data_IF_485936222898
#
_entry.id   IF_485936222898
#
_cell.length_a   1.000
_cell.length_b   1.000
_cell.length_c   1.000
_cell.angle_alpha   90.00
_cell.angle_beta   90.00
_cell.angle_gamma   90.00
#
_symmetry.space_group_name_H-M   'P 1'
#
loop_
_entity.id
_entity.type
_entity.pdbx_description
1 polymer ?
#
# COMPACT_ATOMS: atom_id res chain seq x y z
N UNK A 1 7.49 31.66 -9.81
CA UNK A 1 7.12 30.81 -10.70
C UNK A 1 5.92 30.74 -10.78
N UNK A 2 5.15 30.53 -11.52
CA UNK A 2 4.56 29.81 -11.84
C UNK A 2 4.04 28.20 -11.45
N UNK A 3 2.61 28.08 -11.38
CA UNK A 3 2.32 26.52 -10.39
C UNK A 3 2.53 25.52 -11.84
N UNK A 4 2.37 24.63 -11.99
CA UNK A 4 2.58 23.63 -13.08
C UNK A 4 1.24 23.57 -12.75
N UNK A 5 0.55 23.17 -13.99
CA UNK A 5 -0.77 22.94 -14.28
C UNK A 5 -0.96 21.55 -14.41
N UNK A 6 -1.55 20.91 -13.69
CA UNK A 6 -1.55 19.62 -13.40
C UNK A 6 -3.08 18.66 -13.88
N UNK A 7 -4.15 17.83 -14.47
CA UNK A 7 -4.45 17.49 -14.94
C UNK A 7 -4.61 16.70 -14.74
N UNK A 8 -5.77 15.49 -14.23
CA UNK A 8 -6.23 14.36 -13.15
C UNK A 8 -6.83 13.68 -14.33
N UNK A 9 -6.43 12.47 -15.02
CA UNK A 9 -6.98 11.53 -15.72
C UNK A 9 -7.64 10.35 -14.84
N UNK A 10 -8.88 9.69 -15.38
CA UNK A 10 -9.10 8.80 -15.21
C UNK A 10 -10.69 8.38 -14.54
N UNK A 11 -10.59 7.17 -13.98
CA UNK A 11 -12.07 6.72 -13.72
C UNK A 11 -12.79 7.67 -12.17
N UNK A 12 -13.93 8.24 -11.98
CA UNK A 12 -14.42 8.91 -10.60
C UNK A 12 -15.60 7.62 -10.15
N UNK A 13 -15.09 6.30 -9.02
CA UNK A 13 -16.30 5.95 -8.17
C UNK A 13 -16.28 5.52 -6.68
N UNK A 14 -17.01 5.29 -6.55
CA UNK A 14 -18.06 5.54 -4.91
C UNK A 14 -17.12 4.32 -4.84
N UNK A 15 -16.38 4.40 -3.11
CA UNK A 15 -16.06 3.46 -2.32
C UNK A 15 -16.46 3.26 -1.43
N UNK A 16 -17.12 2.13 -1.08
CA UNK A 16 -17.85 1.42 -0.41
C UNK A 16 -16.90 0.76 0.85
N UNK A 17 -16.70 1.14 2.21
CA UNK A 17 -15.60 0.71 3.18
C UNK A 17 -16.88 -0.11 4.04
N UNK A 18 -16.91 -1.42 4.10
CA UNK A 18 -17.77 -2.31 4.61
C UNK A 18 -17.99 -2.09 6.50
N UNK A 19 -18.67 -2.71 7.00
CA UNK A 19 -18.96 -2.58 8.08
C UNK A 19 -18.22 -3.43 8.86
N UNK A 20 -17.45 -3.33 9.71
CA UNK A 20 -16.65 -4.02 11.23
C UNK A 20 -17.55 -4.18 12.06
N UNK A 21 -16.80 -4.74 12.88
CA UNK A 21 -16.86 -4.71 14.18
C UNK A 21 -16.44 -3.34 15.16
N UNK A 22 -15.48 -2.96 14.38
CA UNK A 22 -15.30 -1.55 15.03
C UNK A 22 -15.38 -0.46 14.44
N UNK A 23 -15.55 -0.55 12.80
CA UNK A 23 -15.62 0.49 11.78
C UNK A 23 -17.37 0.94 11.31
N UNK A 24 -17.84 1.71 11.16
CA UNK A 24 -19.09 1.76 10.60
C UNK A 24 -18.94 1.87 9.23
N UNK A 25 -20.01 1.78 8.09
CA UNK A 25 -19.83 1.69 6.77
C UNK A 25 -19.61 3.39 6.49
N UNK A 26 -18.47 3.05 5.59
CA UNK A 26 -18.19 4.38 4.97
C UNK A 26 -18.57 4.62 3.80
N UNK A 27 -18.99 5.80 3.38
CA UNK A 27 -19.02 5.99 1.51
C UNK A 27 -18.49 7.00 1.19
N UNK A 28 -17.05 7.18 0.12
CA UNK A 28 -16.86 8.45 -0.73
C UNK A 28 -16.82 8.04 -2.10
N UNK A 29 -16.25 9.20 -2.89
CA UNK A 29 -15.52 9.46 -4.62
C UNK A 29 -14.54 8.99 -4.44
N UNK A 30 -14.06 7.60 -4.83
CA UNK A 30 -12.77 7.32 -4.67
C UNK A 30 -11.68 7.76 -6.31
N UNK A 31 -11.06 6.62 -6.62
CA UNK A 31 -10.48 6.59 -8.15
C UNK A 31 -9.52 8.00 -7.68
N UNK A 32 -9.39 9.11 -9.04
CA UNK A 32 -9.10 9.86 -8.86
C UNK A 32 -9.28 11.03 -7.95
N UNK A 33 -10.00 10.79 -7.55
CA UNK A 33 -10.52 11.79 -5.97
C UNK A 33 -9.73 11.98 -5.06
N UNK A 34 -8.99 10.57 -4.63
CA UNK A 34 -7.94 10.50 -3.60
C UNK A 34 -6.56 11.99 -4.42
N UNK A 35 -5.99 11.64 -5.35
CA UNK A 35 -5.53 12.72 -5.93
C UNK A 35 -5.61 13.99 -5.96
N UNK A 36 -6.99 14.40 -5.97
CA UNK A 36 -7.66 15.61 -6.40
C UNK A 36 -7.60 15.99 -4.66
N UNK A 37 -8.18 15.47 -3.52
CA UNK A 37 -7.91 15.60 -2.13
C UNK A 37 -6.48 16.02 -2.00
N UNK A 38 -4.87 15.34 -2.54
CA UNK A 38 -3.73 16.05 -2.05
C UNK A 38 -3.26 16.88 -3.22
N UNK A 39 -3.93 17.25 -3.72
CA UNK A 39 -3.95 18.66 -4.61
C UNK A 39 -4.23 19.91 -3.85
N UNK A 40 -5.52 19.30 -3.73
CA UNK A 40 -6.02 20.46 -2.88
C UNK A 40 -5.64 21.10 -1.23
N UNK A 41 -5.41 19.37 -1.11
CA UNK A 41 -4.87 19.68 0.31
C UNK A 41 -3.28 20.67 0.34
N UNK A 42 -2.16 19.89 -0.92
CA UNK A 42 -1.79 21.10 -0.71
C UNK A 42 -1.61 22.77 -1.24
N UNK A 43 -2.91 23.16 -1.67
CA UNK A 43 -3.27 24.45 -2.31
C UNK A 43 -2.30 24.26 -4.05
N UNK A 44 -2.43 23.16 -4.63
CA UNK A 44 -1.69 23.35 -6.20
C UNK A 44 -3.26 23.26 -6.67
N UNK A 45 -3.02 24.23 -8.18
CA UNK A 45 -3.73 24.43 -9.02
C UNK A 45 -4.07 22.64 -9.79
N UNK A 46 -5.23 22.26 -9.70
CA UNK A 46 -5.50 21.34 -10.85
C UNK A 46 -6.83 21.39 -11.60
N UNK A 47 -7.16 20.40 -12.63
CA UNK A 47 -7.92 19.89 -13.15
C UNK A 47 -8.14 18.53 -12.90
N UNK A 48 -9.75 18.11 -13.71
CA UNK A 48 -10.14 16.67 -13.28
C UNK A 48 -10.85 16.65 -14.90
N UNK A 49 -10.28 15.50 -15.97
CA UNK A 49 -10.62 14.43 -16.40
C UNK A 49 -11.20 13.31 -16.44
N UNK A 50 -12.39 13.60 -16.36
CA UNK A 50 -13.22 11.84 -15.70
C UNK A 50 -14.03 11.15 -16.25
N UNK A 51 -13.95 9.77 -16.31
CA UNK A 51 -15.55 9.26 -16.53
C UNK A 51 -15.87 8.31 -15.41
N UNK A 52 -17.18 8.41 -15.22
CA UNK A 52 -18.37 8.24 -14.53
C UNK A 52 -19.85 7.79 -14.68
N UNK A 53 -20.47 7.14 -14.66
CA UNK A 53 -22.40 7.04 -15.15
C UNK A 53 -22.71 8.45 -14.39
N UNK A 54 -23.46 8.91 -15.41
CA UNK A 54 -24.41 9.96 -15.61
C UNK A 54 -25.10 10.21 -13.93
N UNK A 55 -25.58 9.62 -13.73
CA UNK A 55 -26.21 9.62 -12.20
C UNK A 55 -25.34 10.00 -11.23
N UNK A 56 -24.10 10.30 -11.36
CA UNK A 56 -23.24 10.42 -10.36
C UNK A 56 -22.21 12.43 -10.84
N UNK A 57 -22.93 12.80 -12.16
CA UNK A 57 -22.42 13.59 -12.10
C UNK A 57 -22.41 15.03 -11.29
N UNK A 58 -23.72 14.82 -10.64
CA UNK A 58 -23.86 15.99 -9.48
C UNK A 58 -23.38 16.18 -8.28
N UNK A 59 -23.23 14.90 -7.85
CA UNK A 59 -22.00 14.65 -6.59
C UNK A 59 -20.53 14.97 -6.90
N UNK A 60 -20.26 14.31 -8.37
CA UNK A 60 -18.86 14.94 -8.93
C UNK A 60 -18.70 16.15 -8.86
N UNK A 61 -19.66 17.47 -9.70
CA UNK A 61 -19.28 18.39 -9.88
C UNK A 61 -19.53 19.22 -8.42
N UNK A 62 -20.19 18.96 -7.92
CA UNK A 62 -20.58 19.15 -6.07
C UNK A 62 -19.37 19.43 -5.69
N UNK A 63 -18.65 18.39 -5.08
CA UNK A 63 -17.30 17.81 -4.33
C UNK A 63 -16.17 18.52 -5.46
N UNK A 64 -15.75 18.27 -6.45
CA UNK A 64 -14.78 19.34 -7.10
C UNK A 64 -14.85 20.83 -7.03
N UNK A 65 -16.22 20.83 -7.38
CA UNK A 65 -15.79 22.97 -6.80
C UNK A 65 -15.79 22.88 -5.65
N UNK A 66 -16.25 22.22 -4.45
CA UNK A 66 -16.07 22.49 -3.27
C UNK A 66 -14.35 22.23 -2.98
N UNK A 67 -13.80 21.62 -3.30
CA UNK A 67 -12.21 21.65 -3.78
C UNK A 67 -11.78 22.22 -4.46
N UNK A 68 -12.14 23.53 -4.89
CA UNK A 68 -11.63 24.64 -6.16
C UNK A 68 -10.99 24.06 -7.36
N UNK A 69 -11.17 22.81 -7.84
CA UNK A 69 -11.17 22.21 -9.10
C UNK A 69 -11.61 23.79 -10.17
N UNK A 70 -10.22 23.82 -10.97
CA UNK A 70 -10.04 24.93 -12.31
C UNK A 70 -10.88 24.54 -13.01
N UNK A 71 -10.68 23.28 -13.78
CA UNK A 71 -11.14 22.76 -15.00
C UNK A 71 -12.04 20.99 -14.74
N UNK A 72 -13.17 21.01 -15.36
CA UNK A 72 -14.37 19.29 -15.10
C UNK A 72 -14.29 19.08 -16.34
N UNK A 73 -13.58 17.90 -16.53
CA UNK A 73 -13.70 17.64 -18.20
C UNK A 73 -14.60 15.96 -17.86
N UNK A 74 -16.13 15.85 -18.21
CA UNK A 74 -16.71 14.40 -18.46
C UNK A 74 -16.27 13.90 -19.64
N UNK A 75 -14.97 13.28 -19.55
CA UNK A 75 -14.66 12.64 -21.18
C UNK A 75 -15.41 11.34 -21.94
N UNK A 76 -16.70 10.96 -21.12
CA UNK A 76 -17.03 9.72 -21.05
C UNK A 76 -18.11 9.89 -19.82
N UNK A 77 -18.95 8.88 -20.68
CA UNK A 77 -20.51 8.18 -19.75
C UNK A 77 -20.27 6.53 -19.46
N UNK A 78 -20.31 6.18 -18.50
CA UNK A 78 -19.72 4.92 -17.83
C UNK A 78 -21.25 3.96 -17.65
N UNK A 79 -21.82 2.82 -18.48
CA UNK A 79 -22.82 2.04 -18.19
C UNK A 79 -23.03 0.95 -18.21
N UNK A 80 -24.08 0.20 -17.89
CA UNK A 80 -23.82 -1.05 -17.25
C UNK A 80 -23.28 -1.63 -15.73
N UNK A 81 -22.35 -0.80 -15.21
CA UNK A 81 -22.23 -0.82 -13.79
C UNK A 81 -22.68 0.25 -12.89
N UNK A 82 -22.74 -0.02 -11.77
CA UNK A 82 -23.11 0.79 -10.71
C UNK A 82 -22.05 2.19 -10.81
N UNK A 83 -20.55 1.28 -10.66
CA UNK A 83 -19.27 1.94 -10.32
C UNK A 83 -18.85 2.28 -8.64
N UNK A 84 -18.77 1.04 -8.31
CA UNK A 84 -19.21 1.00 -6.77
C UNK A 84 -18.23 -0.01 -6.67
N UNK A 85 -17.14 0.35 -5.67
CA UNK A 85 -16.24 -0.55 -5.16
C UNK A 85 -16.40 -0.68 -3.59
N UNK A 86 -16.41 -2.37 -3.22
CA UNK A 86 -16.76 -2.75 -1.69
C UNK A 86 -15.50 -2.71 -1.64
N UNK A 87 -15.32 -2.60 0.07
CA UNK A 87 -13.82 -2.66 0.58
C UNK A 87 -14.10 -3.23 1.79
N UNK A 88 -13.89 -5.07 2.30
CA UNK A 88 -13.54 -5.52 2.98
C UNK A 88 -12.43 -5.08 3.95
N UNK A 89 -11.32 -4.89 4.16
CA UNK A 89 -10.15 -4.41 5.08
C UNK A 89 -9.17 -3.38 4.41
N UNK A 90 -9.59 -2.12 5.30
CA UNK A 90 -9.75 -0.31 4.87
C UNK A 90 -8.20 -0.05 4.87
N UNK A 91 -7.19 -1.20 5.76
CA UNK A 91 -6.03 -0.62 6.61
C UNK A 91 -4.61 -1.56 5.41
N UNK A 92 -5.36 -2.72 4.82
CA UNK A 92 -4.17 -3.19 3.81
C UNK A 92 -2.82 -4.40 4.72
N UNK A 93 -3.78 -4.69 5.81
CA UNK A 93 -2.95 -5.55 6.71
C UNK A 93 -3.11 -7.16 5.49
N UNK A 94 -3.92 -7.13 5.19
CA UNK A 94 -3.80 -8.33 4.05
C UNK A 94 -4.14 -8.12 2.54
N UNK A 95 -5.49 -9.18 1.82
CA UNK A 95 -5.97 -9.28 0.51
C UNK A 95 -6.77 -7.78 1.14
N UNK A 96 -7.05 -6.39 0.96
CA UNK A 96 -8.72 -5.37 1.02
C UNK A 96 -9.87 -6.46 0.85
N UNK A 97 -9.68 -7.13 -0.30
CA UNK A 97 -11.23 -8.01 -0.49
C UNK A 97 -12.11 -7.16 -1.57
N UNK A 98 -11.22 -6.08 -2.97
CA UNK A 98 -11.82 -5.18 -3.31
C UNK A 98 -12.90 -6.06 -4.17
N UNK A 99 -14.31 -5.76 -3.96
CA UNK A 99 -15.43 -5.86 -5.20
C UNK A 99 -15.41 -5.17 -6.12
N UNK A 100 -15.79 -4.97 -7.30
CA UNK A 100 -16.39 -4.15 -8.48
C UNK A 100 -16.87 -4.36 -8.85
N UNK A 101 -18.47 -3.94 -8.19
CA UNK A 101 -19.93 -4.82 -8.95
C UNK A 101 -19.86 -4.30 -10.20
N UNK A 102 -20.43 -5.71 -10.76
CA UNK A 102 -20.96 -5.56 -12.19
C UNK A 102 -19.69 -5.38 -13.26
N UNK A 103 -17.96 -5.01 -12.65
CA UNK A 103 -17.31 -4.83 -13.56
C UNK A 103 -16.73 -5.09 -14.97
N UNK A 104 -17.79 -6.77 -15.23
CA UNK A 104 -17.15 -7.12 -16.48
C UNK A 104 -19.00 -6.80 -17.56
N UNK A 105 -19.98 -5.72 -17.22
CA UNK A 105 -21.28 -5.14 -17.38
C UNK A 105 -20.86 -3.86 -18.09
N UNK A 106 -19.52 -3.29 -17.97
CA UNK A 106 -18.61 -1.89 -18.26
C UNK A 106 -18.85 -1.78 -19.77
N UNK A 107 -19.43 -0.50 -19.74
CA UNK A 107 -18.71 0.26 -21.20
C UNK A 107 -18.75 1.14 -21.05
N UNK A 108 -18.39 2.28 -21.87
CA UNK A 108 -17.37 3.52 -22.18
C UNK A 108 -17.83 3.98 -23.32
N UNK A 109 -18.71 5.08 -23.06
CA UNK A 109 -19.15 5.81 -24.13
C UNK A 109 -18.34 7.51 -23.96
N UNK A 110 -16.97 7.45 -25.11
CA UNK A 110 -16.49 8.68 -24.92
C UNK A 110 -17.41 9.93 -25.73
N UNK A 111 -17.24 11.13 -24.85
CA UNK A 111 -17.21 12.48 -25.17
C UNK A 111 -16.45 13.14 -25.93
N UNK A 112 -16.30 12.98 -27.36
CA UNK A 112 -15.10 13.35 -28.44
C UNK A 112 -15.28 14.64 -27.80
N UNK A 113 -16.29 16.11 -27.97
CA UNK A 113 -16.58 17.36 -27.81
C UNK A 113 -15.79 17.58 -26.27
N UNK A 114 -15.93 16.76 -25.29
CA UNK A 114 -15.26 16.87 -23.96
C UNK A 114 -13.66 16.83 -24.15
N UNK A 115 -13.30 15.93 -24.43
CA UNK A 115 -11.69 15.09 -25.27
C UNK A 115 -11.20 16.37 -25.93
N UNK A 116 -11.86 16.95 -26.61
CA UNK A 116 -11.31 18.37 -27.73
C UNK A 116 -10.81 18.98 -27.19
N UNK A 117 -12.17 19.80 -25.80
CA UNK A 117 -11.90 20.83 -24.54
C UNK A 117 -10.82 20.56 -24.07
N UNK A 118 -10.66 19.22 -23.70
CA UNK A 118 -9.30 19.25 -22.68
C UNK A 118 -8.26 19.29 -23.48
N UNK A 119 -7.83 19.13 -24.72
CA UNK A 119 -6.95 19.06 -25.25
C UNK A 119 -6.77 20.55 -25.89
N UNK A 120 -7.79 21.41 -26.14
CA UNK A 120 -7.11 22.59 -26.41
C UNK A 120 -6.82 23.23 -25.16
N UNK A 121 -6.67 23.32 -23.97
CA UNK A 121 -6.16 23.65 -22.54
C UNK A 121 -4.82 22.91 -22.38
N UNK A 122 -3.45 23.59 -22.15
CA UNK A 122 -2.11 23.78 -21.87
C UNK A 122 -1.98 23.02 -20.80
N UNK A 123 -1.62 21.97 -20.45
CA UNK A 123 -1.42 21.43 -19.00
C UNK A 123 -0.02 20.99 -18.59
N UNK A 124 1.03 21.04 -17.86
CA UNK A 124 2.52 21.01 -17.91
C UNK A 124 2.48 19.05 -18.36
N UNK A 125 1.62 19.18 -16.46
CA UNK A 125 1.63 17.41 -16.35
C UNK A 125 0.34 16.94 -16.27
N UNK A 126 0.44 15.65 -16.79
CA UNK A 126 -1.20 14.64 -16.90
C UNK A 126 -0.97 13.39 -16.07
N UNK A 127 -1.92 13.44 -14.89
CA UNK A 127 -1.77 12.07 -13.96
C UNK A 127 -2.84 11.26 -14.86
N UNK A 128 -2.78 9.77 -15.66
CA UNK A 128 -3.32 9.08 -15.79
C UNK A 128 -3.32 8.05 -14.54
N UNK A 129 -4.72 7.46 -14.08
CA UNK A 129 -4.37 6.71 -13.34
C UNK A 129 -5.47 5.66 -14.22
N UNK A 130 -4.93 4.54 -13.44
CA UNK A 130 -5.63 3.26 -14.41
C UNK A 130 -7.26 2.99 -14.09
N UNK A 131 -7.93 2.66 -15.06
CA UNK A 131 -9.27 2.75 -14.96
C UNK A 131 -10.03 1.42 -16.46
N UNK A 132 -11.04 1.73 -16.79
CA UNK A 132 -11.92 0.48 -17.64
C UNK A 132 -12.02 1.34 -18.43
N UNK A 133 -11.28 2.98 -19.50
CA UNK A 133 -11.17 3.35 -20.19
C UNK A 133 -9.79 3.23 -20.88
N UNK A 134 -9.80 3.32 -22.49
CA UNK A 134 -9.03 3.14 -23.03
C UNK A 134 -7.18 4.35 -22.97
N UNK A 135 -6.53 4.49 -22.04
CA UNK A 135 -5.26 5.38 -21.56
C UNK A 135 -5.01 5.48 -22.41
N UNK A 136 -4.33 4.80 -23.59
CA UNK A 136 -3.21 5.15 -24.97
C UNK A 136 -3.94 5.57 -25.76
N UNK A 137 -5.37 5.53 -26.23
CA UNK A 137 -6.03 6.98 -26.32
C UNK A 137 -5.71 8.00 -26.46
N UNK A 138 -5.81 8.29 -24.74
CA UNK A 138 -5.67 9.50 -24.64
C UNK A 138 -4.24 10.18 -24.32
N UNK A 139 -3.13 9.40 -24.10
CA UNK A 139 -2.05 9.28 -23.78
C UNK A 139 -1.10 10.10 -25.03
N UNK A 140 -1.64 9.47 -25.98
CA UNK A 140 -1.01 9.68 -27.39
C UNK A 140 -1.77 11.33 -27.83
N UNK A 141 -2.58 11.74 -27.05
CA UNK A 141 -3.10 12.69 -27.64
C UNK A 141 -2.81 14.06 -27.05
N UNK A 142 -2.71 13.39 -25.84
CA UNK A 142 -2.34 14.91 -24.67
C UNK A 142 -0.93 15.73 -25.03
N UNK A 143 -0.61 16.83 -24.89
CA UNK A 143 0.72 17.34 -24.85
C UNK A 143 1.65 17.65 -24.30
N UNK A 144 1.29 17.72 -22.96
CA UNK A 144 2.19 17.83 -21.25
C UNK A 144 3.14 16.73 -21.13
N UNK A 145 3.96 16.14 -20.02
CA UNK A 145 4.39 15.39 -19.49
C UNK A 145 3.00 14.11 -18.79
N UNK A 146 3.22 12.93 -19.46
CA UNK A 146 2.80 12.06 -19.02
C UNK A 146 3.21 10.81 -17.78
N UNK A 147 2.03 11.25 -16.65
CA UNK A 147 2.25 10.53 -15.56
C UNK A 147 1.64 9.13 -15.51
N UNK A 148 1.85 7.68 -15.14
CA UNK A 148 0.66 6.48 -14.75
C UNK A 148 1.14 5.83 -14.07
N UNK A 149 -0.40 5.26 -13.13
CA UNK A 149 0.25 4.21 -12.31
C UNK A 149 -0.65 3.09 -12.83
N UNK A 150 0.26 2.11 -12.12
CA UNK A 150 0.09 0.92 -13.24
C UNK A 150 -0.32 -0.11 -12.47
N UNK A 151 -2.22 -0.34 -12.07
CA UNK A 151 -2.80 -1.19 -11.55
C UNK A 151 -3.24 -2.56 -11.83
N UNK A 152 -3.98 -3.12 -11.90
CA UNK A 152 -4.40 -4.75 -12.30
C UNK A 152 -5.07 -4.37 -13.74
N UNK A 153 -5.20 -3.49 -14.39
CA UNK A 153 -5.99 -3.63 -15.72
C UNK A 153 -4.72 -3.50 -16.62
N UNK A 154 -3.10 -3.44 -16.20
CA UNK A 154 -2.08 -3.48 -17.18
C UNK A 154 -1.50 -4.76 -16.81
N UNK A 155 -1.59 -5.78 -17.69
CA UNK A 155 -0.76 -7.04 -17.13
C UNK A 155 0.32 -7.31 -18.22
N UNK A 156 0.58 -6.54 -19.02
CA UNK A 156 2.07 -6.87 -19.88
C UNK A 156 2.43 -5.85 -20.08
N UNK A 157 3.90 -5.74 -20.44
CA UNK A 157 4.91 -4.97 -20.81
C UNK A 157 4.76 -4.26 -22.24
N UNK A 158 3.68 -4.88 -22.96
CA UNK A 158 3.28 -4.86 -24.54
C UNK A 158 2.53 -3.39 -24.29
N UNK A 159 1.89 -3.47 -23.32
CA UNK A 159 0.92 -2.00 -23.01
C UNK A 159 1.88 -0.78 -23.65
N UNK A 160 3.06 -0.83 -22.66
CA UNK A 160 3.97 0.47 -23.35
C UNK A 160 4.31 0.81 -24.42
N UNK A 161 4.26 -0.47 -25.72
CA UNK A 161 4.99 -0.53 -26.60
C UNK A 161 3.53 -0.01 -28.03
N UNK A 162 2.55 0.56 -27.21
CA UNK A 162 1.32 1.00 -27.81
C UNK A 162 1.08 2.31 -27.39
N UNK A 163 2.25 3.03 -26.65
CA UNK A 163 1.77 4.05 -26.87
C UNK A 163 3.21 5.09 -27.16
N UNK A 164 2.69 5.95 -28.50
CA UNK A 164 3.53 6.89 -29.18
C UNK A 164 4.89 7.44 -28.61
N UNK A 165 5.03 7.96 -27.54
CA UNK A 165 5.60 9.00 -26.95
C UNK A 165 6.23 8.48 -25.75
N UNK A 166 7.88 9.01 -25.02
CA UNK A 166 8.08 8.86 -23.73
C UNK A 166 6.95 9.09 -22.76
N UNK A 167 7.31 8.47 -21.37
CA UNK A 167 6.25 8.73 -20.41
C UNK A 167 6.94 9.65 -19.34
N UNK A 168 6.76 10.33 -18.59
CA UNK A 168 7.92 11.32 -17.98
C UNK A 168 7.45 10.37 -16.32
N UNK A 169 6.91 10.02 -15.66
CA UNK A 169 6.77 8.47 -14.74
C UNK A 169 6.17 7.72 -15.22
N UNK A 170 6.19 6.33 -14.66
CA UNK A 170 5.95 5.20 -14.50
C UNK A 170 5.73 4.39 -12.70
N UNK A 171 4.40 4.74 -11.92
CA UNK A 171 4.45 3.89 -11.11
C UNK A 171 3.97 3.31 -11.32
N UNK A 172 4.78 2.17 -10.00
CA UNK A 172 4.14 0.49 -9.94
C UNK A 172 3.83 0.13 -8.31
N UNK A 173 2.87 -0.83 -7.71
CA UNK A 173 2.71 -1.54 -6.74
C UNK A 173 3.33 -2.37 -6.69
N UNK A 174 3.73 -3.09 -5.67
CA UNK A 174 4.24 -4.95 -5.23
C UNK A 174 2.56 -5.69 -5.50
N UNK A 175 1.62 -5.04 -5.35
CA UNK A 175 0.08 -5.79 -5.85
C UNK A 175 -0.25 -5.52 -7.31
N UNK A 176 0.32 -4.97 -7.76
CA UNK A 176 0.08 -4.87 -9.60
C UNK A 176 0.52 -6.05 -10.05
N UNK A 177 -0.34 -6.42 -11.36
CA UNK A 177 -0.25 -7.73 -12.27
C UNK A 177 1.44 -7.69 -12.98
N UNK A 178 1.97 -6.44 -13.18
CA UNK A 178 3.39 -6.17 -13.55
C UNK A 178 3.97 -6.77 -13.09
N UNK A 179 4.35 -6.39 -11.90
CA UNK A 179 4.86 -6.45 -10.23
C UNK A 179 5.37 -8.15 -10.13
N UNK A 180 3.75 -8.78 -9.88
CA UNK A 180 3.96 -9.80 -10.26
C UNK A 180 4.32 -10.77 -10.64
N UNK A 181 4.16 -10.52 -12.38
CA UNK A 181 4.69 -11.10 -13.66
C UNK A 181 5.80 -11.43 -13.78
N UNK A 182 6.94 -9.90 -13.38
CA UNK A 182 8.08 -9.54 -14.20
C UNK A 182 8.90 -9.24 -13.12
N UNK A 183 8.54 -9.15 -11.50
CA UNK A 183 9.82 -8.73 -10.45
C UNK A 183 10.19 -10.41 -10.43
N UNK A 184 11.24 -10.31 -9.63
CA UNK A 184 11.93 -11.91 -9.77
C UNK A 184 12.58 -11.29 -8.33
N UNK A 185 14.10 -11.28 -8.35
CA UNK A 185 14.25 -10.40 -7.12
C UNK A 185 15.88 -9.62 -7.03
N UNK A 186 15.81 -8.68 -8.53
CA UNK A 186 16.44 -7.47 -7.95
C UNK A 186 15.76 -6.13 -8.57
N UNK A 187 15.19 -5.09 -7.89
CA UNK A 187 15.05 -4.34 -8.02
C UNK A 187 15.47 -3.50 -9.23
N UNK A 188 16.58 -3.77 -9.42
CA UNK A 188 17.87 -3.07 -10.40
C UNK A 188 17.43 -3.50 -11.93
N UNK A 189 16.92 -5.01 -11.62
CA UNK A 189 16.29 -5.63 -13.36
C UNK A 189 15.22 -5.46 -13.78
N UNK A 190 14.50 -4.98 -12.81
CA UNK A 190 13.21 -4.90 -12.87
C UNK A 190 12.99 -3.74 -13.16
N UNK A 191 13.42 -2.44 -12.92
CA UNK A 191 13.44 -1.31 -13.21
C UNK A 191 13.76 -0.93 -14.46
N UNK A 192 14.67 -1.82 -15.44
CA UNK A 192 15.79 -1.84 -16.32
C UNK A 192 14.88 -2.24 -17.55
N UNK A 193 13.66 -3.14 -17.32
CA UNK A 193 12.35 -3.37 -18.08
C UNK A 193 11.60 -1.95 -19.03
N UNK A 194 11.54 -0.97 -17.85
CA UNK A 194 11.10 0.73 -18.15
C UNK A 194 11.93 1.07 -18.57
N UNK A 195 13.08 1.15 -18.61
CA UNK A 195 14.14 1.90 -19.30
C UNK A 195 13.50 2.76 -20.87
N UNK A 196 12.71 1.81 -21.29
CA UNK A 196 12.49 1.98 -22.98
C UNK A 196 11.33 3.32 -23.29
N UNK A 197 10.32 3.11 -21.93
CA UNK A 197 8.78 3.74 -22.07
C UNK A 197 9.57 4.92 -21.06
N UNK A 198 9.90 4.80 -20.33
CA UNK A 198 9.90 6.35 -19.28
C UNK A 198 10.88 6.97 -18.67
N UNK A 199 10.81 8.14 -18.33
CA UNK A 199 12.05 8.48 -17.71
C UNK A 199 12.50 8.34 -16.90
N UNK A 200 11.33 7.63 -15.52
CA UNK A 200 11.54 7.66 -14.81
C UNK A 200 10.66 6.37 -14.16
N UNK A 201 10.90 5.36 -13.14
CA UNK A 201 10.08 4.26 -12.49
C UNK A 201 10.29 4.74 -11.22
N UNK A 202 9.28 4.64 -10.60
CA UNK A 202 9.04 4.31 -8.82
C UNK A 202 8.05 2.93 -8.60
N UNK A 203 8.43 2.24 -7.95
CA UNK A 203 7.87 1.30 -7.22
C UNK A 203 7.84 1.53 -5.30
N UNK A 204 5.88 1.24 -5.16
CA UNK A 204 5.66 1.39 -4.19
C UNK A 204 5.47 0.28 -2.92
N UNK A 205 6.01 -0.16 -2.30
CA UNK A 205 6.30 -1.41 -1.77
C UNK A 205 5.65 -1.31 -0.08
N UNK A 206 4.56 -0.54 0.06
CA UNK A 206 3.58 -0.99 0.83
C UNK A 206 4.09 -0.40 2.20
N UNK A 207 4.13 -0.96 3.31
CA UNK A 207 5.07 -0.52 4.44
C UNK A 207 6.32 -0.84 4.11
N UNK A 208 7.15 -1.76 3.39
CA UNK A 208 8.17 -1.63 3.52
C UNK A 208 9.09 -0.15 2.46
N UNK A 209 8.18 0.93 1.97
CA UNK A 209 8.58 2.08 1.50
C UNK A 209 8.70 2.11 0.23
N UNK A 210 9.72 2.56 -1.02
CA UNK A 210 9.43 3.12 -1.89
C UNK A 210 11.05 2.66 -2.37
N UNK A 211 11.29 2.28 -3.83
CA UNK A 211 12.33 2.55 -4.64
C UNK A 211 12.14 3.48 -5.88
N UNK A 212 13.24 4.12 -6.35
CA UNK A 212 12.62 4.96 -7.29
C UNK A 212 14.36 5.29 -8.23
N UNK A 213 13.73 5.15 -9.72
CA UNK A 213 15.14 5.27 -10.53
C UNK A 213 14.48 6.39 -11.75
N UNK A 214 15.88 7.16 -11.93
CA UNK A 214 15.46 8.11 -12.60
C UNK A 214 16.74 7.93 -13.80
N UNK A 215 16.44 7.70 -15.15
CA UNK A 215 17.14 6.99 -16.02
C UNK A 215 17.83 7.47 -16.88
N UNK A 216 17.48 8.81 -17.04
CA UNK A 216 18.59 10.21 -17.50
C UNK A 216 19.55 10.55 -16.80
N UNK A 217 18.94 10.34 -15.79
CA UNK A 217 19.93 11.20 -14.34
C UNK A 217 20.76 10.39 -13.86
N UNK A 218 20.60 9.12 -13.83
CA UNK A 218 21.25 7.91 -13.31
C UNK A 218 21.66 8.09 -12.11
N UNK A 219 19.93 8.88 -11.20
CA UNK A 219 19.69 8.53 -9.83
C UNK A 219 19.06 7.49 -9.70
N UNK A 220 19.29 6.89 -8.31
CA UNK A 220 18.13 5.62 -7.47
C UNK A 220 18.10 6.25 -6.42
N UNK A 221 17.00 5.98 -5.46
CA UNK A 221 15.93 6.79 -4.52
C UNK A 221 15.68 5.43 -3.80
N UNK A 222 15.81 5.33 -2.27
CA UNK A 222 15.36 4.35 -1.45
C UNK A 222 14.46 5.39 -0.15
N UNK A 223 13.21 5.57 -0.46
CA UNK A 223 12.57 6.44 0.89
C UNK A 223 11.85 5.24 1.70
N UNK A 224 11.81 5.40 2.85
CA UNK A 224 10.94 4.40 4.18
C UNK A 224 9.87 4.89 3.62
N UNK A 225 8.80 3.95 4.25
CA UNK A 225 7.44 4.27 4.82
C UNK A 225 7.49 4.74 5.78
N UNK A 226 6.23 5.21 6.26
CA UNK A 226 6.15 6.09 7.58
C UNK A 226 5.30 5.45 7.96
N UNK A 227 5.68 4.04 8.54
CA UNK A 227 4.99 3.09 9.43
C UNK A 227 4.23 3.96 10.74
N UNK A 228 2.55 3.94 10.58
CA UNK A 228 1.41 4.40 12.14
C UNK A 228 0.39 3.75 11.83
N UNK A 229 -0.14 4.06 13.05
CA UNK A 229 -1.21 3.54 13.28
C UNK A 229 -2.30 4.72 11.80
N UNK A 230 -3.33 3.74 11.38
CA UNK A 230 -3.57 4.29 10.06
C UNK A 230 -5.04 4.04 10.45
N UNK A 231 -5.77 5.05 9.62
CA UNK A 231 -7.57 4.80 9.99
C UNK A 231 -7.73 4.12 8.20
N UNK A 232 -6.98 3.81 7.16
CA UNK A 232 -6.98 3.54 5.93
C UNK A 232 -5.97 3.50 4.95
N UNK A 233 -5.40 2.18 4.25
CA UNK A 233 -4.61 2.18 2.66
C UNK A 233 -5.43 2.82 1.30
N UNK A 234 -6.60 2.99 1.48
CA UNK A 234 -7.62 3.00 0.13
C UNK A 234 -7.04 4.51 -0.59
N UNK A 235 -6.28 4.79 -1.84
CA UNK A 235 -6.25 6.05 -1.68
C UNK A 235 -4.66 6.39 -1.66
N UNK A 236 -3.59 5.92 -0.83
CA UNK A 236 -2.71 6.28 -0.27
C UNK A 236 -1.64 6.37 -1.30
N UNK A 237 -0.96 5.75 -2.38
CA UNK A 237 -0.67 5.32 -3.17
C UNK A 237 -1.02 6.54 -4.35
N UNK A 238 -2.53 7.05 -4.29
CA UNK A 238 -2.32 7.94 -5.49
C UNK A 238 -1.84 9.34 -4.85
N UNK A 239 -2.42 9.47 -3.36
CA UNK A 239 -1.75 10.60 -2.93
C UNK A 239 0.01 10.69 -3.17
N UNK A 240 0.49 9.46 -2.85
CA UNK A 240 1.83 9.12 -2.83
C UNK A 240 2.72 9.83 -4.12
N UNK A 241 1.60 9.26 -5.50
CA UNK A 241 2.05 9.75 -6.94
C UNK A 241 1.62 11.43 -7.00
N UNK A 242 0.61 11.34 -7.09
CA UNK A 242 0.49 12.92 -7.38
C UNK A 242 1.03 14.13 -6.77
N UNK A 243 1.29 13.79 -4.80
CA UNK A 243 2.57 14.42 -4.60
C UNK A 243 3.53 14.32 -5.23
N UNK A 244 4.75 13.59 -5.57
CA UNK A 244 6.26 13.50 -6.25
C UNK A 244 6.18 14.48 -7.70
N UNK A 245 4.27 13.98 -8.23
CA UNK A 245 4.56 14.91 -9.74
C UNK A 245 4.61 16.16 -9.54
N UNK A 246 3.42 16.66 -8.35
CA UNK A 246 3.96 17.99 -8.46
C UNK A 246 4.83 18.73 -7.61
N UNK A 247 5.76 17.82 -6.97
CA UNK A 247 7.08 18.70 -6.86
C UNK A 247 8.42 18.34 -7.20
N UNK A 248 8.45 17.38 -8.27
CA UNK A 248 9.62 16.75 -8.80
C UNK A 248 10.46 17.83 -9.85
N UNK A 249 9.71 18.52 -10.28
CA UNK A 249 10.57 20.20 -11.09
C UNK A 249 10.87 21.17 -10.08
N UNK A 250 10.81 20.87 -8.47
CA UNK A 250 10.91 22.13 -7.49
C UNK A 250 12.11 21.47 -6.73
N UNK A 251 11.97 20.54 -5.87
CA UNK A 251 12.43 19.77 -5.02
C UNK A 251 13.34 18.65 -6.19
N UNK A 252 14.56 18.08 -5.40
CA UNK A 252 15.40 17.31 -5.67
C UNK A 252 14.61 15.73 -6.10
N UNK A 253 15.24 15.16 -7.15
CA UNK A 253 14.25 13.88 -7.26
C UNK A 253 13.85 13.18 -5.69
N UNK A 254 15.21 12.62 -4.63
CA UNK A 254 15.17 12.17 -3.09
C UNK A 254 14.05 13.25 -2.56
N UNK A 255 14.12 14.44 -2.47
CA UNK A 255 13.28 15.00 -1.41
C UNK A 255 11.41 15.13 -2.00
N UNK A 256 11.56 15.32 -3.45
CA UNK A 256 10.27 14.97 -3.65
C UNK A 256 9.68 13.78 -3.30
N UNK A 257 10.31 12.50 -3.39
CA UNK A 257 9.59 11.02 -2.91
C UNK A 257 9.73 10.86 -1.59
N UNK A 258 10.55 11.58 -0.48
CA UNK A 258 10.60 11.78 1.01
C UNK A 258 8.97 12.84 0.82
N UNK A 259 8.53 13.84 0.90
CA UNK A 259 7.75 14.40 0.79
C UNK A 259 6.31 13.43 0.44
N UNK A 260 7.06 12.99 -0.97
CA UNK A 260 5.55 12.01 -0.83
C UNK A 260 5.24 10.97 -0.12
N UNK A 261 6.11 10.19 0.55
CA UNK A 261 5.95 9.32 1.68
C UNK A 261 5.26 9.84 2.71
N UNK A 262 5.76 10.85 2.95
CA UNK A 262 5.23 11.62 4.63
C UNK A 262 3.55 12.04 4.22
N UNK A 263 3.28 12.48 2.79
CA UNK A 263 2.38 13.21 2.74
C UNK A 263 1.06 11.95 2.40
N UNK A 264 1.49 10.85 1.88
CA UNK A 264 0.98 9.37 1.95
C UNK A 264 0.55 8.88 3.31
N UNK A 265 1.78 9.09 4.21
CA UNK A 265 1.45 8.78 5.57
C UNK A 265 0.26 9.52 6.25
N UNK A 266 0.49 10.96 5.85
CA UNK A 266 -0.92 12.07 6.75
C UNK A 266 -2.46 11.58 6.23
N UNK A 267 -1.94 10.85 4.82
CA UNK A 267 -3.55 10.64 4.25
C UNK A 267 -3.67 9.30 5.16
N UNK A 268 -2.87 8.81 4.65
CA UNK A 268 -3.19 7.22 5.89
C UNK A 268 -4.08 7.21 7.05
N UNK A 269 -3.44 8.76 7.33
CA UNK A 269 -4.34 8.51 9.30
C UNK A 269 -5.86 8.98 9.28
N UNK A 270 -6.24 9.95 8.53
CA UNK A 270 -7.88 10.46 8.30
C UNK A 270 -8.79 9.65 7.40
N UNK A 271 -9.70 9.85 7.51
CA UNK A 271 -10.62 9.78 6.02
C UNK A 271 -11.33 11.01 5.65
N UNK A 272 -11.01 11.98 6.89
CA UNK A 272 -11.41 13.30 6.42
C UNK A 272 -10.22 14.00 5.88
N UNK A 273 -11.52 15.35 4.63
CA UNK A 273 -10.43 15.79 4.05
C UNK A 273 -10.06 17.07 4.74
N UNK A 274 -10.62 17.67 5.34
CA UNK A 274 -10.21 18.46 5.86
C UNK A 274 -9.03 18.61 6.88
N UNK A 275 -9.03 17.58 8.15
CA UNK A 275 -8.13 17.19 8.97
C UNK A 275 -6.76 16.55 8.11
N UNK A 276 -7.14 16.07 7.00
CA UNK A 276 -5.47 15.84 5.87
C UNK A 276 -5.46 16.82 5.04
N UNK A 277 -5.74 18.35 4.90
CA UNK A 277 -5.12 19.44 4.75
C UNK A 277 -4.59 19.98 5.86
N UNK A 278 -5.19 20.26 7.05
CA UNK A 278 -4.34 20.51 8.08
C UNK A 278 -3.19 19.63 8.09
N UNK A 279 -2.74 18.56 8.32
CA UNK A 279 -1.66 17.78 8.29
C UNK A 279 -1.14 18.15 6.78
N UNK A 280 -1.43 17.97 5.77
CA UNK A 280 -0.35 18.76 4.77
C UNK A 280 -0.03 19.62 4.75
N UNK A 281 -0.34 20.93 4.67
CA UNK A 281 -0.42 22.10 5.55
C UNK A 281 1.01 22.12 7.08
N UNK A 282 1.01 21.55 7.83
CA UNK A 282 1.98 21.10 8.57
C UNK A 282 3.21 20.84 7.72
N UNK A 283 3.01 19.36 7.40
CA UNK A 283 4.25 18.93 6.47
C UNK A 283 4.74 20.13 5.63
N UNK A 284 4.18 20.58 4.97
CA UNK A 284 4.28 21.61 3.66
C UNK A 284 5.41 22.74 4.49
N UNK A 285 4.92 23.25 5.85
CA UNK A 285 6.26 24.04 6.46
C UNK A 285 7.02 23.90 7.31
N UNK A 286 7.27 22.30 7.48
CA UNK A 286 8.71 21.71 7.76
C UNK A 286 9.49 21.53 6.94
N UNK A 287 10.81 21.29 8.03
CA UNK A 287 11.81 21.36 6.72
C UNK A 287 12.26 20.21 6.42
N UNK A 288 12.79 19.64 5.11
CA UNK A 288 12.48 19.17 4.17
C UNK A 288 13.66 17.75 4.99
N UNK A 289 15.24 18.47 5.10
CA UNK A 289 16.14 17.63 5.45
C UNK A 289 15.70 17.17 6.94
N UNK A 290 14.97 18.00 8.18
CA UNK A 290 14.63 16.97 9.06
C UNK A 290 13.48 16.05 9.22
N UNK A 291 12.72 15.85 8.26
CA UNK A 291 11.60 14.70 7.40
C UNK A 291 12.56 13.91 6.77
N UNK A 292 13.40 14.34 6.31
CA UNK A 292 14.65 12.87 5.24
C UNK A 292 15.28 12.33 6.76
N UNK A 293 15.80 13.06 7.56
CA UNK A 293 17.19 12.33 9.11
C UNK A 293 15.73 11.42 9.93
N UNK A 294 14.81 11.93 9.83
CA UNK A 294 13.94 10.96 10.76
C UNK A 294 13.17 9.40 10.36
N UNK A 295 14.01 9.60 8.71
CA UNK A 295 13.87 8.40 8.26
C UNK A 295 12.35 7.51 7.92
N UNK A 296 12.44 6.43 7.93
CA UNK A 296 11.08 5.70 8.17
C UNK A 296 11.79 4.36 8.11
N UNK A 297 10.30 3.11 7.91
CA UNK A 297 10.93 1.88 7.50
C UNK A 297 11.21 1.66 6.08
N UNK A 298 12.44 0.78 5.87
CA UNK A 298 12.82 0.73 4.69
C UNK A 298 12.98 -0.96 4.41
N UNK A 299 12.50 -1.66 3.63
CA UNK A 299 12.19 -2.98 3.83
C UNK A 299 11.84 -3.54 2.22
N UNK A 300 12.76 -3.73 1.36
CA UNK A 300 12.46 -4.49 0.16
C UNK A 300 11.93 -5.85 0.25
N UNK A 301 10.97 -5.97 -1.33
CA UNK A 301 10.01 -6.73 -1.20
C UNK A 301 11.09 -8.28 -1.24
N UNK A 302 11.97 -8.46 -1.86
CA UNK A 302 12.93 -9.69 -1.57
C UNK A 302 13.88 -10.14 -0.47
N UNK A 303 13.44 -9.17 0.06
CA UNK A 303 14.51 -9.45 1.69
C UNK A 303 13.12 -10.22 2.57
N UNK A 304 11.79 -9.38 2.96
CA UNK A 304 11.32 -10.31 3.34
C UNK A 304 10.60 -11.34 3.58
N UNK A 305 11.11 -12.26 2.17
CA UNK A 305 10.84 -13.72 2.73
C UNK A 305 12.37 -14.22 3.16
N UNK A 306 13.35 -13.71 3.21
CA UNK A 306 14.51 -14.10 3.87
C UNK A 306 13.92 -13.79 5.72
N UNK A 307 13.38 -13.04 6.06
CA UNK A 307 12.76 -13.29 7.74
C UNK A 307 12.34 -14.32 7.81
N UNK A 308 12.95 -15.38 8.91
CA UNK A 308 11.90 -16.62 9.30
C UNK A 308 11.50 -15.93 10.65
N UNK A 309 9.72 -16.05 10.64
CA UNK A 309 9.21 -15.78 11.82
C UNK A 309 8.79 -16.80 13.03
N UNK A 310 8.75 -17.25 13.71
CA UNK A 310 8.52 -18.03 14.50
C UNK A 310 7.31 -17.65 15.17
N UNK A 311 5.68 -18.49 15.06
CA UNK A 311 4.70 -18.32 15.84
C UNK A 311 4.42 -19.40 16.52
N UNK A 312 4.43 -18.32 17.71
CA UNK A 312 4.18 -19.35 18.62
C UNK A 312 3.04 -19.07 19.10
N UNK A 313 1.83 -20.22 19.56
CA UNK A 313 0.46 -20.16 19.33
C UNK A 313 0.05 -22.13 19.51
N UNK A 314 -0.88 -22.17 20.27
CA UNK A 314 -1.57 -23.28 20.61
C UNK A 314 -2.28 -23.91 19.60
N UNK A 315 -1.72 -23.96 18.03
CA UNK A 315 -1.99 -24.56 16.90
C UNK A 315 -2.33 -25.63 16.88
N UNK A 316 -3.43 -26.10 17.78
CA UNK A 316 -3.83 -27.73 17.79
C UNK A 316 -5.12 -27.86 16.63
N UNK A 317 -5.81 -28.95 16.36
CA UNK A 317 -6.62 -29.41 15.58
C UNK A 317 -7.76 -29.20 16.24
N UNK A 318 -7.95 -28.95 17.32
CA UNK A 318 -9.05 -28.49 18.54
C UNK A 318 -9.06 -27.85 18.83
N UNK A 319 -8.11 -26.79 18.59
CA UNK A 319 -8.21 -24.86 18.80
C UNK A 319 -8.80 -24.33 17.99
N UNK A 320 -10.02 -23.06 17.86
CA UNK A 320 -10.01 -22.03 17.12
C UNK A 320 -8.46 -21.58 16.47
N UNK A 321 -8.26 -21.63 15.22
CA UNK A 321 -6.63 -21.22 14.64
C UNK A 321 -7.02 -19.91 13.75
N UNK A 322 -8.70 -19.04 13.61
CA UNK A 322 -8.49 -18.07 12.82
C UNK A 322 -7.76 -17.27 13.27
N UNK A 323 -7.44 -16.48 14.41
CA UNK A 323 -6.80 -15.49 14.72
C UNK A 323 -4.94 -15.83 14.34
N UNK A 324 -4.31 -16.69 14.31
CA UNK A 324 -3.21 -17.57 13.74
C UNK A 324 -3.19 -17.54 12.28
N UNK A 325 -4.42 -18.17 11.69
CA UNK A 325 -4.26 -17.97 9.97
C UNK A 325 -4.63 -16.77 9.38
N UNK A 326 -4.95 -15.56 10.37
CA UNK A 326 -5.79 -14.26 9.97
C UNK A 326 -4.07 -13.73 9.85
N UNK A 327 -3.37 -13.97 10.98
CA UNK A 327 -1.73 -13.08 11.05
C UNK A 327 -1.02 -13.61 9.93
N UNK A 328 -1.04 -15.20 9.71
CA UNK A 328 -0.21 -16.27 9.13
C UNK A 328 -0.56 -15.73 7.72
N UNK A 329 -1.66 -15.29 7.08
CA UNK A 329 -1.80 -14.72 5.44
C UNK A 329 -1.77 -13.54 5.40
N UNK A 330 -1.33 -12.62 6.83
CA UNK A 330 -1.24 -11.00 6.19
C UNK A 330 0.69 -11.35 6.23
N UNK A 331 1.41 -11.97 7.06
CA UNK A 331 2.33 -11.99 6.60
C UNK A 331 2.80 -12.69 5.48
N UNK A 332 2.45 -13.89 5.13
CA UNK A 332 2.43 -14.19 3.75
C UNK A 332 2.28 -13.17 2.26
N UNK A 333 1.01 -12.57 2.42
CA UNK A 333 0.45 -11.44 1.31
C UNK A 333 1.60 -10.15 1.34
N UNK A 334 2.53 -10.19 2.61
CA UNK A 334 3.50 -9.31 2.73
C UNK A 334 4.87 -9.66 1.97
N UNK A 335 5.01 -11.12 1.85
CA UNK A 335 5.76 -11.91 1.50
C UNK A 335 6.94 -12.16 2.78
N UNK A 336 6.49 -12.08 4.03
CA UNK A 336 7.05 -12.90 5.23
C UNK A 336 7.23 -14.29 5.17
N UNK A 337 7.83 -14.87 5.87
CA UNK A 337 7.67 -16.58 6.27
C UNK A 337 7.66 -16.86 7.38
N UNK A 338 5.99 -16.71 7.54
CA UNK A 338 5.85 -17.50 9.08
C UNK A 338 6.16 -18.94 9.34
N UNK A 339 6.22 -19.41 10.04
CA UNK A 339 7.15 -20.74 10.67
C UNK A 339 6.52 -21.05 11.69
N UNK A 340 5.58 -22.67 11.18
CA UNK A 340 4.34 -22.94 12.48
C UNK A 340 5.02 -24.53 12.85
N UNK A 341 5.76 -24.46 14.33
CA UNK A 341 5.96 -25.94 14.98
C UNK A 341 5.45 -26.62 14.42
N UNK A 342 3.91 -26.57 14.87
CA UNK A 342 2.76 -27.89 15.11
C UNK A 342 2.56 -27.99 13.42
N UNK A 343 2.26 -27.07 12.88
CA UNK A 343 2.22 -27.40 11.02
C UNK A 343 3.31 -28.02 10.77
N UNK A 344 4.58 -27.85 10.97
CA UNK A 344 5.81 -28.34 10.39
C UNK A 344 6.46 -29.43 10.83
N UNK A 345 6.37 -29.61 12.16
CA UNK A 345 6.80 -30.97 12.95
C UNK A 345 5.35 -31.83 13.47
N UNK A 346 4.49 -31.25 13.13
CA UNK A 346 3.28 -32.69 13.50
C UNK A 346 3.03 -31.97 15.14
N UNK A 347 1.66 -32.49 15.11
CA UNK A 347 0.91 -31.98 16.65
C UNK A 347 1.67 -33.34 17.69
N UNK A 348 1.57 -33.20 18.65
CA UNK A 348 2.46 -34.58 19.96
C UNK A 348 1.04 -35.24 20.05
N UNK A 349 1.19 -36.49 19.45
CA UNK A 349 0.20 -37.81 20.21
C UNK A 349 -0.03 -37.32 21.58
N UNK A 350 -1.03 -38.12 22.17
CA UNK A 350 -1.34 -38.46 23.09
C UNK A 350 -0.77 -39.32 23.94
N UNK A 351 -0.21 -40.80 23.24
CA UNK A 351 0.73 -41.33 23.82
C UNK A 351 2.01 -41.55 23.25
N UNK A 352 2.64 -39.90 22.87
CA UNK A 352 3.74 -39.90 22.66
C UNK A 352 4.91 -40.36 23.39
N UNK A 353 5.48 -41.38 23.21
CA UNK A 353 7.00 -41.74 24.07
C UNK A 353 7.57 -40.86 24.21
N UNK A 354 8.79 -41.14 25.18
CA UNK A 354 10.00 -39.78 25.62
C UNK A 354 11.03 -39.84 24.35
N UNK A 355 10.95 -40.44 23.42
CA UNK A 355 11.94 -40.04 22.28
C UNK A 355 11.15 -39.40 21.32
N UNK A 356 9.48 -39.32 20.60
CA UNK A 356 8.88 -38.48 19.99
C UNK A 356 8.96 -37.03 20.59
N UNK A 357 8.53 -37.34 21.66
CA UNK A 357 8.55 -35.81 22.91
C UNK A 357 10.36 -34.94 22.55
N UNK A 358 10.99 -35.79 22.81
CA UNK A 358 12.71 -35.37 22.50
C UNK A 358 13.19 -34.77 21.17
N UNK A 359 12.28 -35.76 20.12
CA UNK A 359 12.27 -35.86 18.85
C UNK A 359 11.70 -33.79 18.18
N UNK A 360 10.02 -33.94 18.68
CA UNK A 360 9.68 -32.95 18.48
C UNK A 360 10.13 -31.72 18.93
N UNK A 361 10.47 -31.81 20.47
CA UNK A 361 11.03 -30.27 21.44
C UNK A 361 12.45 -29.82 20.43
N UNK A 362 13.48 -30.79 20.11
CA UNK A 362 14.20 -30.53 19.66
C UNK A 362 14.07 -30.13 17.86
N UNK A 363 13.55 -30.74 17.53
CA UNK A 363 12.83 -29.46 16.31
C UNK A 363 12.53 -27.73 16.34
N UNK A 364 11.45 -28.47 17.49
CA UNK A 364 10.98 -26.63 17.65
C UNK A 364 12.30 -25.82 18.55
N UNK A 365 12.76 -26.33 18.62
CA UNK A 365 14.21 -25.47 19.40
C UNK A 365 14.94 -24.99 18.50
N UNK A 366 15.21 -26.19 16.92
CA UNK A 366 16.44 -25.62 16.38
C UNK A 366 15.27 -24.31 15.38
N UNK A 367 13.59 -24.80 15.00
CA UNK A 367 13.19 -23.87 14.49
C UNK A 367 13.32 -22.69 15.18
N UNK A 368 12.74 -22.26 16.34
CA UNK A 368 13.46 -21.17 17.03
C UNK A 368 14.86 -20.36 16.96
N UNK A 369 15.40 -21.30 16.98
CA UNK A 369 17.24 -20.66 16.23
C UNK A 369 17.36 -20.13 15.03
N UNK A 370 16.63 -20.56 14.25
CA UNK A 370 16.59 -20.28 13.01
C UNK A 370 15.27 -19.18 12.48
N UNK A 371 14.45 -18.63 13.45
CA UNK A 371 14.28 -17.19 13.20
C UNK A 371 14.76 -16.06 13.71
N UNK A 372 14.23 -15.36 13.14
CA UNK A 372 14.86 -13.99 13.41
C UNK A 372 14.03 -12.85 14.34
N UNK A 373 12.57 -13.26 14.61
CA UNK A 373 11.41 -12.85 15.07
C UNK A 373 10.34 -13.62 15.61
N UNK A 374 10.27 -13.33 16.56
CA UNK A 374 9.03 -14.33 17.48
C UNK A 374 7.30 -13.35 17.38
N UNK A 375 6.72 -13.79 16.85
CA UNK A 375 5.09 -13.68 17.01
C UNK A 375 4.44 -14.53 17.76
N UNK A 376 4.07 -14.29 19.25
CA UNK A 376 2.92 -14.69 20.26
C UNK A 376 1.58 -14.55 19.46
N UNK A 377 0.56 -15.77 19.62
CA UNK A 377 -0.68 -15.42 19.31
C UNK A 377 -1.35 -16.15 20.65
N UNK A 378 -2.04 -15.05 21.52
CA UNK A 378 -2.92 -15.16 22.52
C UNK A 378 -4.24 -15.52 22.14
N UNK A 379 -4.22 -16.70 22.39
CA UNK A 379 -5.70 -18.04 22.18
C UNK A 379 -6.61 -17.99 23.93
N UNK A 380 -5.55 -18.34 24.87
CA UNK A 380 -5.83 -18.63 25.97
C UNK A 380 -4.02 -18.63 26.78
N UNK A 381 -4.30 -19.03 28.05
CA UNK A 381 -2.82 -19.07 28.97
C UNK A 381 -2.41 -20.57 28.29
N UNK A 382 -1.85 -21.01 27.39
CA UNK A 382 -0.98 -21.84 26.35
C UNK A 382 0.88 -21.78 27.18
N UNK A 383 1.09 -22.62 28.63
CA UNK A 383 2.01 -22.82 28.99
C UNK A 383 3.15 -22.68 27.99
N UNK A 384 2.81 -23.41 27.13
CA UNK A 384 4.27 -23.56 25.72
C UNK A 384 4.82 -22.24 25.51
N UNK A 385 3.50 -21.86 25.00
CA UNK A 385 3.33 -20.32 24.31
C UNK A 385 4.37 -19.45 24.94
N UNK A 386 4.02 -19.31 26.33
CA UNK A 386 4.54 -18.59 27.69
C UNK A 386 6.10 -18.85 27.78
N UNK A 387 6.27 -20.26 27.40
CA UNK A 387 8.20 -20.29 27.61
C UNK A 387 8.09 -20.16 26.16
N UNK A 388 8.20 -20.48 25.42
CA UNK A 388 8.85 -19.96 24.06
C UNK A 388 8.85 -18.59 23.85
N UNK A 389 7.93 -17.27 24.17
CA UNK A 389 8.04 -15.80 24.44
C UNK A 389 9.20 -16.44 25.60
N UNK A 390 9.07 -16.14 26.64
CA UNK A 390 10.93 -16.48 27.17
C UNK A 390 12.09 -16.77 26.83
N UNK A 391 11.71 -17.91 26.20
CA UNK A 391 13.14 -18.52 25.33
C UNK A 391 13.66 -17.27 24.37
N UNK A 392 12.81 -17.40 23.80
CA UNK A 392 13.25 -15.46 22.68
C UNK A 392 13.46 -14.68 23.22
N UNK A 393 12.97 -13.76 24.35
CA UNK A 393 13.49 -12.96 24.91
C UNK A 393 15.01 -13.12 25.49
N UNK A 394 15.45 -14.43 26.05
CA UNK A 394 16.42 -14.92 26.51
C UNK A 394 17.46 -15.05 25.45
N UNK A 395 17.21 -14.94 23.96
CA UNK A 395 18.03 -15.47 23.27
C UNK A 395 18.16 -14.36 22.53
N UNK A 396 17.58 -12.89 22.58
CA UNK A 396 17.44 -11.47 22.05
C UNK A 396 16.81 -11.06 20.95
N UNK A 397 15.94 -12.37 20.40
CA UNK A 397 14.69 -12.89 19.54
C UNK A 397 13.66 -11.64 19.56
N UNK A 398 13.37 -10.32 18.93
CA UNK A 398 12.59 -9.70 19.27
C UNK A 398 11.28 -10.15 19.41
N UNK A 399 10.22 -10.24 20.09
CA UNK A 399 9.17 -11.28 20.56
C UNK A 399 7.93 -9.97 20.56
N UNK A 400 6.99 -10.18 19.30
CA UNK A 400 5.52 -9.61 19.35
C UNK A 400 4.73 -10.23 19.74
N UNK A 401 3.81 -9.23 20.29
CA UNK A 401 2.45 -10.68 21.23
C UNK A 401 0.96 -9.63 20.62
N UNK A 402 0.33 -11.03 19.57
CA UNK A 402 -1.01 -10.99 19.13
C UNK A 402 -2.10 -11.00 20.26
N UNK A 403 -2.25 -10.35 20.76
CA UNK A 403 -3.52 -10.74 21.79
C UNK A 403 -5.02 -10.35 21.52
N UNK A 404 -5.91 -10.78 20.68
CA UNK A 404 -6.90 -10.65 20.23
C UNK A 404 -8.02 -10.39 20.93
N UNK A 405 -7.95 -10.98 21.96
CA UNK A 405 -8.78 -11.37 22.95
C UNK A 405 -8.71 -10.04 24.20
N UNK A 406 -7.59 -9.39 24.22
CA UNK A 406 -7.16 -8.61 25.53
C UNK A 406 -6.57 -9.38 26.67
N UNK A 407 -6.58 -10.89 26.59
CA UNK A 407 -5.97 -11.48 27.80
C UNK A 407 -4.86 -11.36 28.49
N UNK A 408 -3.65 -10.52 27.62
CA UNK A 408 -2.30 -10.72 28.25
C UNK A 408 -2.44 -9.64 29.29
N UNK A 409 -1.96 -10.39 30.48
CA UNK A 409 -2.18 -9.58 32.14
C UNK A 409 -1.05 -10.02 33.19
N UNK A 410 0.02 -10.49 32.59
CA UNK A 410 1.01 -11.03 33.26
C UNK A 410 1.97 -10.12 33.08
N UNK A 411 2.55 -9.95 34.07
CA UNK A 411 3.51 -8.58 33.87
C UNK A 411 4.79 -9.13 32.97
N UNK A 412 5.31 -10.68 32.93
CA UNK A 412 6.17 -10.97 31.82
C UNK A 412 5.40 -11.09 30.39
N UNK A 413 4.54 -10.90 30.49
CA UNK A 413 3.68 -10.66 28.61
C UNK A 413 3.31 -9.22 28.35
N UNK A 414 3.52 -8.90 29.58
CA UNK A 414 3.69 -7.09 29.08
C UNK A 414 4.73 -6.27 28.95
N UNK A 415 5.64 -6.84 29.60
CA UNK A 415 6.66 -6.09 29.49
C UNK A 415 8.32 -6.39 29.23
N UNK A 416 8.40 -8.34 28.57
CA UNK A 416 8.91 -8.55 27.79
C UNK A 416 8.78 -8.49 26.30
N UNK A 417 7.57 -8.41 25.61
CA UNK A 417 7.60 -8.21 24.41
C UNK A 417 8.03 -6.95 23.77
N UNK A 418 8.45 -6.94 22.75
CA UNK A 418 8.14 -5.36 21.90
C UNK A 418 7.22 -4.61 22.09
N UNK A 419 6.17 -5.34 21.57
CA UNK A 419 4.66 -4.82 21.56
C UNK A 419 4.13 -5.85 21.92
N UNK A 420 2.65 -5.23 22.64
CA UNK A 420 1.64 -5.98 22.97
C UNK A 420 0.38 -5.91 22.27
N UNK A 421 -0.36 -6.22 21.14
CA UNK A 421 -1.78 -5.42 20.43
C UNK A 421 -2.15 -6.34 20.25
N UNK A 422 -3.61 -5.93 20.36
CA UNK A 422 -4.89 -6.92 20.25
C UNK A 422 -5.56 -6.47 18.24
N UNK A 423 -4.41 -4.91 17.84
CA UNK A 423 -4.97 -4.93 16.64
C UNK A 423 -3.94 -5.38 15.49
N UNK A 424 -4.37 -6.00 14.81
CA UNK A 424 -3.40 -6.66 13.74
C UNK A 424 -2.71 -5.71 12.82
N UNK A 425 -3.13 -4.86 12.30
CA UNK A 425 -2.42 -3.62 12.07
C UNK A 425 -1.31 -3.03 12.79
N UNK A 426 -1.24 -2.97 13.59
CA UNK A 426 -0.09 -2.68 14.94
C UNK A 426 0.79 -3.92 14.89
N UNK A 427 0.39 -4.79 14.90
CA UNK A 427 1.28 -6.07 14.82
C UNK A 427 2.23 -6.07 13.22
N UNK A 428 1.17 -5.78 12.79
CA UNK A 428 2.45 -5.67 11.03
C UNK A 428 3.09 -4.75 10.81
N UNK A 429 2.67 -3.69 11.41
CA UNK A 429 3.31 -2.30 11.55
C UNK A 429 4.50 -2.40 11.93
N UNK A 430 4.78 -3.39 13.25
CA UNK A 430 5.74 -3.71 14.18
C UNK A 430 6.32 -4.78 13.60
N UNK A 431 5.95 -5.92 12.71
CA UNK A 431 7.14 -6.80 12.20
C UNK A 431 7.84 -5.54 11.21
N UNK A 432 7.50 -4.77 10.37
CA UNK A 432 8.03 -4.00 9.48
C UNK A 432 9.17 -3.46 9.79
N UNK A 433 9.14 -2.97 11.11
CA UNK A 433 9.52 -2.27 11.20
C UNK A 433 11.25 -2.80 12.50
N UNK A 434 10.44 -4.13 13.00
CA UNK A 434 11.55 -5.04 13.59
C UNK A 434 12.72 -5.49 12.71
N UNK A 435 12.04 -6.09 11.30
CA UNK A 435 12.54 -6.71 10.56
C UNK A 435 13.78 -5.68 9.65
N UNK A 436 13.01 -4.28 9.42
CA UNK A 436 14.15 -3.60 8.78
C UNK A 436 15.36 -3.37 9.38
N UNK A 437 15.84 -4.14 10.99
CA UNK A 437 16.44 -3.58 11.85
C UNK A 437 17.66 -5.27 11.36
N UNK A 438 16.57 -6.01 11.07
CA UNK A 438 17.73 -7.12 11.04
C UNK A 438 18.78 -6.99 9.24
N UNK A 439 20.27 -7.31 9.95
CA UNK A 439 21.08 -7.46 8.93
C UNK A 439 21.41 -8.61 7.90
N UNK A 440 21.45 -8.54 6.79
CA UNK A 440 21.56 -9.45 6.33
C UNK A 440 22.92 -9.79 5.66
N UNK A 441 23.81 -10.44 6.16
CA UNK A 441 25.04 -11.00 5.87
C UNK A 441 25.27 -11.28 4.35
#
# INVERSE_FOLDING_TARGET
MTKARICLVGDIVVDVTLKTKNNPIKMRLGGIMHAARALWAMDIPFSVAYFAPAYLDGQITDFLNSICCSDIFKLGDVDGAPYVFLVEEAKEIGDQGYEFLLRDAITVTYDESAILQMLKQSFDDYFFISGNYDQTLLINRVSGKVHIDVANNINDLAFFSTIDRPLDTVFVSTSSTIFQTFFKDSYEAFAELFRPFCARMVLKENRGGTRATSFKESQNAHIGAQTRTIAHSIGVGDVFDITYIAKKDILSFHQALVLASWMAGEYAQTTYPDDFKTQADRLLQSNLNELEAMGGVTLPWEQRAKVQIYIAAPDFDFVKREPIEWLCNALTYHHFCPRRPVAEHGQMEVNANKSRKQQLFQKDMQLLDECQLLIAVLLYDDPGTLIEIGLAAAKGIPTIVYDPYNIATNCMLTELPTLVSNDLDEIMAEVFIQSSLIKYE
#
